data_IF_017187717205
#
_entry.id   IF_017187717205
#
_cell.length_a   1.000
_cell.length_b   1.000
_cell.length_c   1.000
_cell.angle_alpha   90.00
_cell.angle_beta   90.00
_cell.angle_gamma   90.00
#
_symmetry.space_group_name_H-M   'P 1'
#
loop_
_entity.id
_entity.type
_entity.pdbx_description
1 polymer ?
#
# COMPACT_ATOMS: atom_id res chain seq x y z
N UNK A 1 -4.17 46.54 7.15
CA UNK A 1 -4.13 45.48 8.25
C UNK A 1 -5.09 45.10 8.25
N UNK A 2 -5.67 43.76 7.21
CA UNK A 2 -6.85 43.11 7.45
C UNK A 2 -6.33 41.68 6.05
N UNK A 3 -6.08 41.32 6.28
CA UNK A 3 -5.92 39.87 5.12
C UNK A 3 -5.25 38.83 5.19
N UNK A 4 -6.03 38.30 6.59
CA UNK A 4 -5.42 36.80 6.95
C UNK A 4 -6.55 36.02 7.31
N UNK A 5 -7.19 35.38 6.30
CA UNK A 5 -8.73 34.56 6.26
C UNK A 5 -8.74 34.38 5.06
N UNK A 6 -9.25 32.98 4.47
CA UNK A 6 -9.35 32.10 3.21
C UNK A 6 -8.55 31.61 2.65
N UNK A 7 -7.83 30.39 3.49
CA UNK A 7 -7.22 29.48 3.16
C UNK A 7 -7.32 28.46 3.75
N UNK A 8 -8.93 28.53 4.43
CA UNK A 8 -9.17 26.93 5.02
C UNK A 8 -9.87 26.25 3.83
N UNK A 9 -9.31 25.38 2.85
CA UNK A 9 -9.46 24.99 1.58
C UNK A 9 -10.30 24.00 1.95
N UNK A 10 -11.42 23.61 1.40
CA UNK A 10 -12.31 22.43 1.44
C UNK A 10 -11.88 21.34 1.64
N UNK A 11 -12.06 20.65 2.73
CA UNK A 11 -11.86 19.23 3.33
C UNK A 11 -12.47 18.42 2.94
N UNK A 12 -12.32 16.96 2.12
CA UNK A 12 -13.67 16.38 1.53
C UNK A 12 -14.70 15.91 2.40
N UNK A 13 -15.73 15.80 2.37
CA UNK A 13 -16.53 15.49 3.24
C UNK A 13 -16.63 14.25 3.74
N UNK A 14 -15.60 13.23 2.75
CA UNK A 14 -15.34 11.98 3.40
C UNK A 14 -14.61 11.89 4.67
N UNK A 15 -13.60 13.34 4.63
CA UNK A 15 -12.33 13.44 5.31
C UNK A 15 -12.48 13.92 6.90
N UNK A 16 -13.80 14.31 6.77
CA UNK A 16 -15.07 14.72 7.86
C UNK A 16 -16.01 13.95 8.51
N UNK A 17 -16.12 12.86 7.70
CA UNK A 17 -16.69 12.18 8.10
C UNK A 17 -15.67 10.79 8.81
N UNK A 18 -14.76 10.90 8.77
CA UNK A 18 -13.54 9.54 8.96
C UNK A 18 -13.94 8.72 8.37
N UNK A 19 -13.88 9.02 6.54
CA UNK A 19 -13.72 7.87 5.87
C UNK A 19 -12.61 8.44 5.04
N UNK A 20 -12.12 7.08 4.60
CA UNK A 20 -10.86 7.29 3.84
C UNK A 20 -11.37 7.82 2.02
N UNK A 21 -10.85 8.64 1.62
CA UNK A 21 -11.58 9.43 0.50
C UNK A 21 -11.47 7.99 -0.75
N UNK A 22 -12.71 8.15 -1.41
CA UNK A 22 -12.72 6.79 -2.44
C UNK A 22 -11.67 6.92 -3.15
N UNK A 23 -11.12 7.76 -3.90
CA UNK A 23 -10.05 7.93 -4.72
C UNK A 23 -8.42 7.02 -4.08
N UNK A 24 -8.27 7.52 -2.82
CA UNK A 24 -7.18 7.01 -2.22
C UNK A 24 -7.00 5.18 -1.98
N UNK A 25 -8.85 4.96 -1.49
CA UNK A 25 -8.84 3.88 -1.84
C UNK A 25 -8.71 2.81 -2.94
N UNK A 26 -9.29 3.86 -3.76
CA UNK A 26 -9.58 2.60 -5.24
C UNK A 26 -8.04 2.67 -6.07
N UNK A 27 -7.00 3.88 -5.45
CA UNK A 27 -5.49 3.81 -5.47
C UNK A 27 -4.97 2.63 -5.41
N UNK A 28 -5.28 2.12 -3.87
CA UNK A 28 -4.56 1.19 -2.95
C UNK A 28 -5.20 -0.33 -3.62
N UNK A 29 -6.93 -0.37 -3.36
CA UNK A 29 -7.20 -1.63 -4.37
C UNK A 29 -6.52 -1.68 -5.55
N UNK A 30 -6.85 -1.05 -6.58
CA UNK A 30 -5.78 -1.07 -8.20
C UNK A 30 -4.28 -1.65 -7.78
N UNK A 31 -3.63 -0.70 -6.94
CA UNK A 31 -2.12 -1.29 -6.84
C UNK A 31 -1.84 -2.47 -6.25
N UNK A 32 -2.86 -2.96 -5.40
CA UNK A 32 -2.76 -4.58 -4.52
C UNK A 32 -3.28 -5.59 -5.63
N UNK A 33 -3.82 -4.79 -7.14
CA UNK A 33 -4.90 -6.18 -7.94
C UNK A 33 -3.60 -5.61 -8.64
N UNK A 34 -2.38 -4.77 -8.86
CA UNK A 34 -1.66 -4.92 -10.20
C UNK A 34 -0.38 -6.17 -9.72
N UNK A 35 -0.46 -5.90 -8.34
CA UNK A 35 0.79 -6.69 -7.57
C UNK A 35 0.78 -8.53 -8.00
N UNK A 36 -0.76 -7.99 -7.58
CA UNK A 36 -1.12 -10.03 -7.47
C UNK A 36 -1.34 -10.22 -8.76
N UNK A 37 -1.65 -9.52 -10.06
CA UNK A 37 -1.99 -9.92 -11.76
C UNK A 37 -0.75 -10.05 -12.03
N UNK A 38 0.41 -9.31 -11.45
CA UNK A 38 1.42 -9.42 -11.97
C UNK A 38 2.02 -10.76 -11.40
N UNK A 39 1.97 -10.87 -10.13
CA UNK A 39 2.98 -12.26 -9.38
C UNK A 39 2.47 -13.43 -10.14
N UNK A 40 0.91 -13.41 -10.69
CA UNK A 40 0.02 -14.78 -11.26
C UNK A 40 0.93 -14.86 -12.67
N UNK A 41 1.10 -13.70 -13.99
CA UNK A 41 1.58 -13.56 -14.59
C UNK A 41 3.19 -13.98 -14.92
N UNK A 42 3.66 -13.57 -13.67
CA UNK A 42 5.11 -13.97 -13.61
C UNK A 42 5.26 -15.51 -13.39
N UNK A 43 4.29 -16.23 -12.62
CA UNK A 43 3.63 -17.28 -12.31
C UNK A 43 3.77 -18.53 -13.73
N UNK A 44 2.62 -17.79 -14.21
CA UNK A 44 2.51 -18.41 -15.97
C UNK A 44 3.28 -18.66 -17.05
N UNK A 45 4.20 -17.28 -16.77
CA UNK A 45 5.27 -17.25 -18.43
C UNK A 45 6.59 -17.09 -17.88
N UNK A 46 7.15 -16.96 -16.67
CA UNK A 46 8.55 -17.11 -15.91
C UNK A 46 9.07 -17.59 -15.21
N UNK A 47 8.20 -18.80 -15.10
CA UNK A 47 8.42 -19.57 -13.95
C UNK A 47 8.59 -19.23 -12.45
N UNK A 48 8.16 -17.59 -12.29
CA UNK A 48 8.03 -17.33 -11.34
C UNK A 48 8.94 -16.23 -10.68
N UNK A 49 9.86 -16.11 -11.57
CA UNK A 49 11.29 -15.62 -11.66
C UNK A 49 10.70 -14.12 -11.80
N UNK A 50 11.32 -13.11 -10.41
CA UNK A 50 10.75 -11.75 -10.07
C UNK A 50 11.83 -10.81 -10.70
N UNK A 51 13.02 -11.44 -11.38
CA UNK A 51 14.30 -10.95 -11.31
C UNK A 51 14.04 -9.68 -13.16
N UNK A 52 12.89 -9.88 -14.09
CA UNK A 52 12.36 -9.20 -15.19
C UNK A 52 11.13 -8.87 -14.96
N UNK A 53 10.89 -7.88 -14.72
CA UNK A 53 9.93 -7.19 -15.44
C UNK A 53 9.41 -7.25 -16.94
N UNK A 54 7.83 -7.70 -16.86
CA UNK A 54 7.47 -7.92 -18.22
C UNK A 54 7.00 -6.84 -19.49
N UNK A 55 7.19 -6.89 -20.91
CA UNK A 55 7.04 -6.12 -21.53
C UNK A 55 5.48 -5.87 -21.14
N UNK A 56 4.29 -4.64 -21.31
CA UNK A 56 2.97 -4.63 -21.28
C UNK A 56 2.47 -4.64 -22.76
N UNK A 57 3.23 -4.85 -23.73
CA UNK A 57 2.80 -5.51 -25.11
C UNK A 57 2.73 -7.06 -25.17
N UNK A 58 3.54 -7.64 -24.36
CA UNK A 58 3.87 -9.24 -24.40
C UNK A 58 2.78 -9.59 -23.61
N UNK A 59 2.45 -9.18 -22.60
CA UNK A 59 1.54 -9.55 -21.36
C UNK A 59 -0.32 -9.11 -22.06
N UNK A 60 -0.34 -7.94 -22.90
CA UNK A 60 -1.66 -8.03 -23.93
C UNK A 60 -1.76 -8.97 -24.68
N UNK A 61 -0.51 -9.77 -25.39
CA UNK A 61 -0.38 -10.48 -26.88
C UNK A 61 -0.86 -11.90 -25.93
N UNK A 62 -0.31 -12.02 -24.62
CA UNK A 62 -0.88 -13.38 -23.89
C UNK A 62 -2.15 -13.30 -23.34
N UNK A 63 -3.18 -12.46 -23.62
CA UNK A 63 -4.26 -12.00 -22.84
C UNK A 63 -4.36 -11.36 -21.55
N UNK A 64 -3.00 -11.03 -20.58
CA UNK A 64 -3.48 -10.23 -19.76
C UNK A 64 -3.65 -8.79 -19.85
N UNK A 65 -5.09 -8.82 -20.54
CA UNK A 65 -5.14 -6.94 -20.94
C UNK A 65 -5.34 -6.37 -19.82
N UNK A 66 -5.53 -6.46 -18.32
CA UNK A 66 -5.91 -5.58 -17.32
C UNK A 66 -4.92 -5.40 -17.14
N UNK A 67 -3.79 -6.61 -16.79
CA UNK A 67 -2.56 -6.54 -16.08
C UNK A 67 -2.05 -5.35 -17.11
N UNK A 68 -1.91 -5.28 -18.36
CA UNK A 68 -1.34 -4.22 -19.04
C UNK A 68 -1.95 -2.75 -18.71
N UNK A 69 -3.20 -2.77 -18.73
CA UNK A 69 -4.12 -1.22 -18.42
C UNK A 69 -3.56 -0.99 -17.06
N UNK A 70 -3.51 -1.75 -15.96
CA UNK A 70 -2.76 -1.96 -14.64
C UNK A 70 -1.14 -1.48 -14.75
N UNK A 71 -0.56 -1.35 -15.69
CA UNK A 71 1.01 -1.06 -15.30
C UNK A 71 0.92 0.12 -15.90
N UNK A 72 0.07 0.55 -16.89
CA UNK A 72 0.45 1.81 -17.76
C UNK A 72 -0.61 3.16 -16.60
N UNK A 73 -1.44 2.89 -15.76
CA UNK A 73 -1.98 3.28 -14.89
C UNK A 73 -1.22 3.57 -13.54
N UNK A 74 -0.57 3.06 -12.95
CA UNK A 74 0.41 2.69 -12.16
C UNK A 74 1.73 3.11 -12.41
N UNK A 75 2.27 4.30 -13.24
CA UNK A 75 3.50 4.55 -13.76
C UNK A 75 4.21 3.97 -14.60
N UNK A 76 3.65 3.10 -15.86
CA UNK A 76 4.15 2.07 -16.75
C UNK A 76 5.58 1.18 -16.07
N UNK A 77 5.78 0.73 -17.45
CA UNK A 77 7.34 -0.78 -16.81
C UNK A 77 8.24 -0.05 -16.04
N UNK A 78 8.65 1.13 -16.41
CA UNK A 78 10.46 1.57 -15.75
C UNK A 78 10.15 2.13 -14.31
N UNK A 79 9.21 2.67 -14.02
CA UNK A 79 8.95 2.72 -12.70
C UNK A 79 8.60 1.56 -11.65
N UNK A 80 7.66 0.88 -12.47
CA UNK A 80 7.44 -0.26 -11.52
C UNK A 80 8.60 -1.48 -11.40
N UNK A 81 9.20 -1.38 -12.48
CA UNK A 81 10.41 -1.89 -12.43
C UNK A 81 11.64 -1.90 -11.19
N UNK A 82 11.84 -0.25 -11.60
CA UNK A 82 12.62 0.14 -10.38
C UNK A 82 12.37 -0.13 -8.84
N UNK A 83 10.75 0.30 -8.64
CA UNK A 83 10.16 0.06 -7.64
C UNK A 83 9.79 -1.41 -6.23
N UNK A 84 10.21 -2.14 -7.60
CA UNK A 84 10.17 -4.21 -7.23
C UNK A 84 11.78 -4.37 -7.71
N UNK A 85 12.62 -3.63 -8.03
CA UNK A 85 13.94 -3.90 -7.99
C UNK A 85 13.95 -5.58 -9.34
N UNK A 86 13.14 -5.30 -10.20
CA UNK A 86 13.19 -5.79 -11.46
C UNK A 86 14.33 -5.10 -12.43
N UNK A 87 14.61 -6.38 -12.85
CA UNK A 87 15.45 -5.44 -14.90
C UNK A 87 14.13 -5.39 -16.26
N UNK A 88 14.81 -4.65 -17.06
CA UNK A 88 14.18 -4.83 -18.37
C UNK A 88 14.67 -5.04 -19.21
N UNK A 89 14.78 -6.00 -19.86
CA UNK A 89 14.78 -7.02 -20.96
C UNK A 89 15.69 -6.36 -21.78
N UNK A 90 15.68 -4.75 -22.54
CA UNK A 90 16.44 -3.95 -23.96
C UNK A 90 16.76 -2.52 -23.16
N UNK A 91 17.32 -2.73 -21.67
CA UNK A 91 17.34 -0.92 -21.53
C UNK A 91 18.98 -1.20 -20.92
N UNK A 92 19.77 -0.29 -20.73
CA UNK A 92 20.78 0.07 -19.95
C UNK A 92 20.30 0.10 -18.49
N UNK A 93 21.06 0.00 -17.85
CA UNK A 93 20.71 -0.62 -15.78
C UNK A 93 19.71 0.82 -15.47
N UNK A 94 18.88 0.98 -15.19
CA UNK A 94 17.80 1.99 -14.71
C UNK A 94 18.32 1.68 -12.88
N UNK A 95 18.39 3.00 -12.55
CA UNK A 95 18.71 3.04 -11.12
C UNK A 95 17.60 2.48 -10.36
N UNK A 96 18.13 1.47 -9.77
CA UNK A 96 17.62 0.75 -8.60
C UNK A 96 17.25 1.21 -7.36
N UNK A 97 15.98 1.13 -6.95
CA UNK A 97 15.95 1.67 -5.44
C UNK A 97 16.14 0.90 -3.89
N UNK A 98 16.84 -0.82 -4.72
CA UNK A 98 17.24 -1.17 -3.78
C UNK A 98 16.36 -2.55 -4.07
N UNK A 99 16.94 -4.19 -3.46
CA UNK A 99 15.99 -5.53 -3.46
C UNK A 99 14.55 -4.43 -2.63
N UNK A 100 13.44 -5.76 -3.62
CA UNK A 100 12.10 -5.32 -3.54
C UNK A 100 11.51 -6.65 -3.45
N UNK A 101 10.71 -7.52 -2.87
CA UNK A 101 10.09 -8.72 -2.70
C UNK A 101 8.51 -8.28 -3.49
N UNK A 102 8.01 -8.77 -4.40
CA UNK A 102 6.75 -8.69 -4.77
C UNK A 102 5.67 -9.34 -3.83
N UNK A 103 6.09 -10.50 -3.51
CA UNK A 103 5.59 -10.96 -2.70
C UNK A 103 5.02 -10.11 -1.06
N UNK A 104 6.21 -10.16 -0.60
CA UNK A 104 5.98 -9.31 0.40
C UNK A 104 5.32 -7.75 0.39
N UNK A 105 5.39 -6.90 -0.86
CA UNK A 105 4.91 -6.05 -0.92
C UNK A 105 2.98 -7.10 -1.47
N UNK A 106 2.86 -7.70 -1.47
CA UNK A 106 1.43 -8.09 -1.74
C UNK A 106 1.01 -8.57 -0.16
N UNK A 107 1.75 -9.31 0.18
CA UNK A 107 1.36 -10.01 1.87
C UNK A 107 1.38 -8.54 2.62
N UNK A 108 1.88 -7.41 2.49
CA UNK A 108 1.80 -6.01 3.80
C UNK A 108 0.64 -5.48 3.01
N UNK A 109 0.14 -5.03 1.55
CA UNK A 109 -1.32 -5.00 1.20
C UNK A 109 -2.53 -5.61 1.75
N UNK A 110 -2.42 -6.56 1.89
CA UNK A 110 -3.23 -7.57 2.61
C UNK A 110 -3.79 -7.51 3.92
N UNK A 111 -2.56 -7.18 4.38
CA UNK A 111 -2.48 -6.99 6.12
C UNK A 111 -2.98 -5.53 5.87
N UNK A 112 -3.13 -4.64 5.45
CA UNK A 112 -3.74 -3.58 5.67
C UNK A 112 -4.87 -3.17 5.16
N UNK A 113 -5.42 -3.82 4.17
CA UNK A 113 -6.99 -3.70 3.23
C UNK A 113 -7.61 -4.75 4.79
N UNK A 114 -6.96 -6.12 5.32
CA UNK A 114 -7.84 -6.41 5.97
C UNK A 114 -8.19 -5.58 7.37
N UNK A 115 -7.02 -5.08 7.50
CA UNK A 115 -7.12 -3.92 8.82
C UNK A 115 -7.88 -2.81 9.25
N UNK A 116 -8.10 -2.22 7.49
CA UNK A 116 -8.85 -0.94 7.31
C UNK A 116 -10.29 -1.72 6.98
N UNK A 117 -10.55 -2.71 6.88
CA UNK A 117 -12.25 -2.98 6.46
C UNK A 117 -12.45 -3.50 7.89
N UNK A 118 -12.23 -3.83 8.88
CA UNK A 118 -12.19 -4.37 10.07
C UNK A 118 -12.49 -2.91 11.10
N UNK A 119 -12.16 -1.54 10.77
CA UNK A 119 -12.02 -0.21 11.08
C UNK A 119 -13.29 0.29 11.06
N UNK A 120 -14.11 0.65 11.80
CA UNK A 120 -15.42 1.29 12.10
C UNK A 120 -14.71 3.00 11.75
N UNK A 121 -15.51 3.36 11.30
CA UNK A 121 -15.77 4.86 11.14
C UNK A 121 -16.31 5.64 12.04
N UNK A 122 -16.01 7.02 12.22
CA UNK A 122 -15.22 7.75 12.01
C UNK A 122 -13.67 7.32 12.29
N UNK A 123 -12.71 7.48 11.33
CA UNK A 123 -11.21 7.03 11.94
C UNK A 123 -10.82 8.62 12.24
N UNK A 124 -9.59 8.79 12.78
CA UNK A 124 -9.38 9.85 13.71
C UNK A 124 -8.42 10.47 12.22
N UNK A 125 -7.78 9.31 11.45
CA UNK A 125 -6.90 9.99 10.39
C UNK A 125 -7.27 9.41 8.90
N UNK A 126 -8.12 9.77 7.94
CA UNK A 126 -8.62 8.96 6.94
C UNK A 126 -7.64 8.60 6.32
N UNK A 127 -6.51 8.23 5.91
CA UNK A 127 -5.48 7.95 5.04
C UNK A 127 -4.80 6.55 5.41
N UNK A 128 -4.56 6.13 4.18
CA UNK A 128 -4.31 4.65 4.23
C UNK A 128 -2.73 5.33 4.26
N UNK A 129 -1.92 4.22 5.24
CA UNK A 129 -0.61 4.32 6.01
C UNK A 129 -0.13 2.74 6.76
N UNK A 130 1.09 3.17 6.46
CA UNK A 130 1.77 2.11 6.64
C UNK A 130 1.69 1.55 8.28
N UNK A 131 1.81 0.38 8.69
CA UNK A 131 1.47 0.04 9.85
C UNK A 131 2.66 0.44 10.76
N UNK A 132 2.22 -0.08 11.88
CA UNK A 132 3.35 0.25 12.77
C UNK A 132 4.24 -1.00 13.14
N UNK A 133 5.27 -0.77 13.77
CA UNK A 133 6.15 -1.99 14.02
C UNK A 133 5.05 -2.77 15.16
N UNK A 134 4.56 -1.98 15.93
CA UNK A 134 3.40 -2.52 17.14
C UNK A 134 2.08 -3.00 16.88
N UNK A 135 1.49 -2.56 15.53
CA UNK A 135 0.53 -3.27 15.09
C UNK A 135 0.71 -4.60 14.50
N UNK A 136 1.71 -4.15 13.91
CA UNK A 136 2.35 -6.23 12.81
C UNK A 136 2.69 -7.18 13.87
N UNK A 137 3.30 -7.05 15.31
CA UNK A 137 3.55 -7.31 16.34
C UNK A 137 2.57 -7.70 17.29
N UNK A 138 1.28 -7.12 17.22
CA UNK A 138 0.05 -7.16 17.61
C UNK A 138 -0.91 -7.98 17.24
N UNK A 139 -0.69 -8.75 15.68
CA UNK A 139 -1.42 -9.40 14.60
C UNK A 139 -0.50 -10.64 14.79
N UNK A 140 0.78 -10.51 15.15
CA UNK A 140 1.61 -12.13 14.95
C UNK A 140 2.36 -12.26 13.66
N UNK A 141 2.11 -10.64 13.05
CA UNK A 141 2.91 -10.45 11.88
C UNK A 141 4.59 -10.25 12.07
N UNK A 142 5.31 -10.87 12.91
CA UNK A 142 6.34 -10.47 13.19
C UNK A 142 7.81 -10.66 11.77
N UNK A 143 7.37 -11.74 11.01
CA UNK A 143 7.96 -12.04 10.03
C UNK A 143 7.77 -10.37 8.63
N UNK A 144 6.69 -10.06 9.14
CA UNK A 144 6.36 -9.00 8.57
C UNK A 144 7.18 -7.43 8.75
N UNK A 145 7.50 -7.46 9.75
CA UNK A 145 8.56 -6.62 10.70
C UNK A 145 9.58 -6.86 10.17
N UNK A 146 10.28 -8.03 10.35
CA UNK A 146 11.67 -7.91 9.64
C UNK A 146 11.49 -7.66 8.36
N UNK A 147 11.12 -8.73 7.30
CA UNK A 147 11.16 -8.09 6.04
C UNK A 147 11.14 -6.47 5.60
N UNK A 148 10.01 -5.74 6.35
CA UNK A 148 9.96 -4.37 6.56
C UNK A 148 11.25 -3.68 6.77
N UNK A 149 12.51 -4.07 8.06
CA UNK A 149 13.86 -3.66 7.99
C UNK A 149 14.65 -4.53 7.10
N UNK A 150 14.64 -5.24 6.38
CA UNK A 150 15.24 -5.63 5.22
C UNK A 150 15.17 -4.65 4.04
N UNK A 151 13.93 -4.38 3.84
CA UNK A 151 13.60 -3.69 2.68
C UNK A 151 13.56 -2.24 2.97
N UNK A 152 14.81 -1.69 3.62
CA UNK A 152 15.54 -0.45 4.53
C UNK A 152 13.57 0.57 5.31
N UNK A 153 13.03 -0.54 5.88
CA UNK A 153 12.91 0.08 6.92
C UNK A 153 11.23 0.62 6.63
N UNK A 154 10.38 1.31 7.75
CA UNK A 154 8.98 1.74 7.39
C UNK A 154 8.74 2.78 6.03
N UNK A 155 9.47 3.79 6.18
CA UNK A 155 9.68 5.02 5.45
C UNK A 155 10.18 4.59 4.10
N UNK A 156 11.14 3.91 3.80
CA UNK A 156 11.35 3.22 2.64
C UNK A 156 10.30 2.57 1.93
N UNK A 157 9.57 1.73 2.63
CA UNK A 157 8.55 0.43 2.05
C UNK A 157 7.40 1.59 1.95
N UNK A 158 6.96 2.32 2.76
CA UNK A 158 5.78 3.13 2.67
C UNK A 158 6.16 3.85 1.38
N UNK A 159 7.10 4.73 1.16
CA UNK A 159 7.49 5.19 -0.10
C UNK A 159 7.33 4.85 -1.34
N UNK A 160 7.68 3.17 -1.56
CA UNK A 160 7.57 2.68 -2.40
C UNK A 160 6.32 1.90 -2.60
N UNK A 161 5.20 1.64 -1.83
CA UNK A 161 3.72 0.92 -1.77
C UNK A 161 2.99 2.15 -1.98
N UNK A 162 3.36 3.50 -1.58
CA UNK A 162 2.42 4.81 -2.34
C UNK A 162 1.51 4.82 -0.72
N UNK A 163 2.30 4.68 0.67
CA UNK A 163 1.41 4.69 2.30
C UNK A 163 1.94 5.66 2.18
N UNK A 164 1.06 6.25 3.05
CA UNK A 164 1.43 7.49 4.48
C UNK A 164 2.40 6.95 5.14
N UNK A 165 3.77 7.41 5.46
CA UNK A 165 4.55 7.56 6.84
C UNK A 165 4.15 8.31 7.57
N UNK A 166 3.76 8.05 9.08
CA UNK A 166 3.71 8.82 9.98
C UNK A 166 5.09 8.56 11.37
N UNK A 167 5.52 10.06 11.83
CA UNK A 167 6.80 9.53 12.58
C UNK A 167 6.00 8.86 14.07
N UNK A 168 7.09 8.46 14.57
CA UNK A 168 6.80 7.66 15.51
C UNK A 168 5.93 7.69 16.46
N UNK A 169 6.16 8.81 16.72
CA UNK A 169 4.92 9.75 18.23
C UNK A 169 3.66 10.08 17.53
N UNK A 170 3.51 10.20 16.20
CA UNK A 170 2.17 10.24 15.42
C UNK A 170 1.63 9.13 15.52
N UNK A 171 2.56 7.98 15.42
CA UNK A 171 2.22 6.61 15.14
C UNK A 171 1.62 5.81 16.20
N UNK A 172 2.43 6.34 17.50
CA UNK A 172 1.73 5.72 18.74
C UNK A 172 -0.09 6.44 19.00
N UNK A 173 0.04 7.50 19.17
CA UNK A 173 -1.04 8.01 19.39
C UNK A 173 -2.36 7.44 18.41
N UNK A 174 -1.48 7.39 16.73
CA UNK A 174 -2.47 6.60 16.01
C UNK A 174 -3.37 5.21 16.40
N UNK A 175 -2.02 4.03 16.99
CA UNK A 175 -2.53 2.88 17.18
C UNK A 175 -3.41 3.06 18.62
N UNK A 176 -3.38 3.47 19.60
CA UNK A 176 -3.96 3.75 20.47
C UNK A 176 -5.38 4.23 20.18
N UNK A 177 -5.71 5.36 19.40
CA UNK A 177 -6.58 5.55 19.56
C UNK A 177 -7.81 4.77 18.57
N UNK A 178 -7.40 4.00 17.45
CA UNK A 178 -7.27 2.67 16.60
C UNK A 178 -8.16 1.28 17.28
N UNK A 179 -7.22 0.75 18.71
CA UNK A 179 -7.18 -0.19 20.02
C UNK A 179 -8.47 0.35 20.51
N UNK A 180 -8.54 1.90 20.98
CA UNK A 180 -9.53 2.03 22.09
C UNK A 180 -11.05 2.46 21.19
N UNK A 181 -10.85 2.60 19.91
CA UNK A 181 -11.94 2.21 19.23
C UNK A 181 -12.63 0.73 18.64
N UNK A 182 -11.93 0.05 18.12
CA UNK A 182 -12.19 -1.07 18.46
C UNK A 182 -12.84 -1.95 19.20
N UNK A 183 -11.98 -1.80 20.69
CA UNK A 183 -12.65 -2.53 21.82
C UNK A 183 -14.11 -1.80 22.29
N UNK A 184 -14.32 -0.60 22.02
CA UNK A 184 -15.33 -0.29 22.52
C UNK A 184 -16.41 -1.03 21.49
N UNK A 185 -16.50 -1.37 20.09
CA UNK A 185 -17.15 -1.75 19.47
C UNK A 185 -17.47 -3.46 19.73
N UNK A 186 -16.37 -4.23 20.13
CA UNK A 186 -16.59 -5.28 20.63
C UNK A 186 -17.23 -5.51 21.70
N UNK A 187 -17.20 -4.85 22.74
CA UNK A 187 -18.05 -4.82 23.64
C UNK A 187 -19.39 -4.33 23.66
N UNK A 188 -19.76 -3.13 22.52
CA UNK A 188 -21.30 -3.79 22.37
C UNK A 188 -21.63 -4.24 21.59
N UNK A 189 -20.84 -5.08 20.26
CA UNK A 189 -21.46 -6.68 19.95
C UNK A 189 -21.67 -7.72 20.83
N UNK A 190 -21.64 -7.77 22.20
CA UNK A 190 -21.49 -8.99 22.62
C UNK A 190 -22.59 -8.44 23.71
N UNK A 191 -22.92 -7.47 23.81
CA UNK A 191 -23.85 -6.54 24.98
C UNK A 191 -25.37 -6.65 23.98
N UNK A 192 -25.81 -6.61 23.01
CA UNK A 192 -26.73 -7.03 22.44
C UNK A 192 -26.69 -8.47 21.52
#
# INVERSE_FOLDING_TARGET
>A
MHSQQLLEGNASIDCMAGLVPFKEWRFFESQLQLFVELRHYLNLHHNGSQDIFPDPKDVKLNGHEELSILIRSHGGKQLLAQKLDMELISTISIQSWGPFSLDFAIELLQFIRERYVDMSPPLPYPVISMPSERDLKRYGCEELCHKVDTFGGYENVARRLGLSFFDVCKQQQLDEQMIRGAKKLWKKRNED
#
